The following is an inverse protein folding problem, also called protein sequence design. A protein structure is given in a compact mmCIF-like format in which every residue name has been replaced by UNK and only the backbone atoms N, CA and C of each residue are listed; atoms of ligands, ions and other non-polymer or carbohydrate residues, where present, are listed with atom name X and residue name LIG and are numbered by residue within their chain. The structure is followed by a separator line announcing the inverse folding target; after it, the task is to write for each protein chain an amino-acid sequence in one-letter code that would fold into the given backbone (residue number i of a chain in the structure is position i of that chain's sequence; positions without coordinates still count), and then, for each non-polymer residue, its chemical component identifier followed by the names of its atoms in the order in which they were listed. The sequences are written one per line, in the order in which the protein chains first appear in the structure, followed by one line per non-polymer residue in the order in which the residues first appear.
data_IF_799428806160
#
_entry.id   IF_799428806160
#
_cell.length_a   1.000
_cell.length_b   1.000
_cell.length_c   1.000
_cell.angle_alpha   90.00
_cell.angle_beta   90.00
_cell.angle_gamma   90.00
#
_symmetry.space_group_name_H-M   'P 1'
#
loop_
_entity.id
_entity.type
_entity.pdbx_description
1 polymer ?
#
# COMPACT_ATOMS: atom_id res chain seq x y z
N UNK A 1 67.31 -28.22 -35.09
CA UNK A 1 66.20 -28.61 -35.96
C UNK A 1 65.81 -30.20 -35.52
N UNK A 2 64.91 -30.44 -35.19
CA UNK A 2 63.53 -31.15 -34.92
C UNK A 2 62.22 -30.83 -34.44
N UNK A 3 61.09 -30.93 -35.28
CA UNK A 3 60.02 -30.75 -35.00
C UNK A 3 59.43 -31.85 -34.20
N UNK A 4 58.33 -31.51 -32.94
CA UNK A 4 57.43 -32.14 -32.56
C UNK A 4 56.46 -31.31 -32.20
N UNK A 5 55.48 -31.26 -32.93
CA UNK A 5 53.66 -31.25 -32.55
C UNK A 5 53.13 -32.18 -31.63
N UNK A 6 52.40 -32.01 -30.61
CA UNK A 6 51.20 -32.65 -29.93
C UNK A 6 49.65 -32.27 -30.09
N UNK A 7 48.60 -32.82 -29.66
CA UNK A 7 47.31 -32.28 -30.34
C UNK A 7 46.40 -31.57 -29.76
N UNK A 8 45.19 -30.78 -29.92
CA UNK A 8 43.88 -30.76 -29.98
C UNK A 8 43.62 -31.35 -28.68
N UNK A 9 41.88 -30.40 -28.13
CA UNK A 9 40.94 -30.41 -27.38
C UNK A 9 40.93 -30.58 -25.75
N UNK A 10 40.01 -30.17 -25.30
CA UNK A 10 38.90 -29.10 -25.28
C UNK A 10 38.48 -28.16 -24.74
N UNK A 11 37.65 -27.61 -24.70
CA UNK A 11 36.76 -26.33 -23.76
C UNK A 11 36.13 -27.39 -22.49
N UNK A 12 36.60 -26.01 -21.59
CA UNK A 12 35.89 -26.13 -20.37
C UNK A 12 35.25 -24.87 -20.38
N UNK A 13 34.26 -24.33 -21.11
CA UNK A 13 33.02 -23.76 -20.98
C UNK A 13 32.18 -23.82 -19.46
N UNK A 14 31.84 -22.70 -18.65
CA UNK A 14 30.80 -23.20 -17.76
C UNK A 14 30.89 -23.80 -16.39
N UNK A 15 30.89 -22.34 -15.50
CA UNK A 15 29.80 -22.95 -14.00
C UNK A 15 30.01 -21.40 -13.37
N UNK A 16 29.43 -19.88 -13.80
CA UNK A 16 29.23 -18.56 -13.12
C UNK A 16 27.49 -19.37 -12.61
N UNK A 17 27.56 -20.05 -11.30
CA UNK A 17 26.65 -20.03 -10.83
C UNK A 17 25.74 -19.14 -10.45
N UNK A 18 25.27 -18.06 -10.74
CA UNK A 18 23.83 -17.26 -10.55
C UNK A 18 23.23 -17.67 -9.19
N UNK A 19 23.82 -17.98 -8.20
CA UNK A 19 22.69 -17.76 -7.36
C UNK A 19 21.70 -16.57 -7.66
N UNK A 20 20.87 -16.75 -7.81
CA UNK A 20 19.24 -15.56 -7.67
C UNK A 20 19.03 -16.15 -6.45
N UNK A 21 19.23 -15.15 -5.62
CA UNK A 21 18.75 -14.68 -4.61
C UNK A 21 16.80 -14.45 -4.88
N UNK A 22 16.06 -15.41 -4.46
CA UNK A 22 15.19 -14.65 -4.72
C UNK A 22 14.85 -13.86 -2.97
N UNK A 23 14.92 -11.87 -3.43
CA UNK A 23 14.49 -11.39 -2.64
C UNK A 23 12.98 -11.48 -2.52
N UNK A 24 12.61 -11.86 -1.42
CA UNK A 24 11.18 -11.95 -0.39
C UNK A 24 11.54 -10.53 -0.19
N UNK A 25 11.60 -9.50 -1.03
CA UNK A 25 11.27 -8.14 -0.57
C UNK A 25 9.67 -8.22 -0.32
N UNK A 26 9.12 -8.27 0.64
CA UNK A 26 7.78 -7.96 0.99
C UNK A 26 7.67 -6.04 1.41
N UNK A 27 7.01 -5.57 0.22
CA UNK A 27 6.87 -4.44 0.11
C UNK A 27 6.90 -3.61 1.62
N UNK A 28 7.74 -3.11 1.62
CA UNK A 28 7.88 -1.93 2.69
C UNK A 28 7.11 -0.62 2.60
N UNK A 29 6.00 -1.27 2.63
CA UNK A 29 5.11 -0.15 2.34
C UNK A 29 5.29 1.15 3.79
N UNK A 30 5.47 2.30 3.37
CA UNK A 30 5.04 3.29 4.27
C UNK A 30 4.47 3.07 5.96
N UNK A 31 5.40 2.86 6.28
CA UNK A 31 5.11 3.16 8.15
C UNK A 31 4.22 4.49 8.02
N UNK A 32 2.96 4.20 8.36
CA UNK A 32 2.62 5.88 9.30
C UNK A 32 1.93 5.50 10.95
N UNK A 33 2.99 6.06 11.74
CA UNK A 33 2.56 6.10 13.54
C UNK A 33 1.02 6.19 13.23
N UNK A 34 0.48 5.50 14.38
CA UNK A 34 -1.01 5.96 14.40
C UNK A 34 -0.90 5.72 15.96
N UNK A 35 -1.90 6.57 16.59
CA UNK A 35 -1.66 6.35 18.12
C UNK A 35 -2.62 4.98 18.91
N UNK A 36 -2.97 4.20 18.28
CA UNK A 36 -3.14 2.94 18.91
C UNK A 36 -1.75 1.89 18.58
N UNK A 37 -0.84 2.50 17.59
CA UNK A 37 0.55 1.80 17.92
C UNK A 37 0.55 0.64 16.81
N UNK A 38 -0.42 0.62 15.84
CA UNK A 38 -0.46 -0.59 14.85
C UNK A 38 0.33 -0.60 13.89
N UNK A 39 0.91 -1.64 13.71
CA UNK A 39 1.51 -1.65 12.43
C UNK A 39 0.52 -1.65 11.18
N UNK A 40 0.57 -0.48 10.10
CA UNK A 40 -0.23 0.17 9.08
C UNK A 40 0.56 -0.12 7.63
N UNK A 41 0.37 -0.54 6.81
CA UNK A 41 1.11 -0.80 5.72
C UNK A 41 0.21 -0.46 4.37
N UNK A 42 0.30 0.61 3.48
CA UNK A 42 -0.08 1.15 2.30
C UNK A 42 -0.75 -0.09 1.22
N UNK A 43 -1.41 -0.63 1.13
CA UNK A 43 -1.60 -1.57 0.19
C UNK A 43 -2.16 -0.61 -1.47
N UNK A 44 -3.06 0.44 -1.50
CA UNK A 44 -2.85 1.38 -2.49
C UNK A 44 -3.50 2.37 -2.52
N UNK A 45 -3.75 3.45 -3.60
CA UNK A 45 -4.35 4.96 -3.48
C UNK A 45 -4.88 4.60 -4.70
N UNK A 46 -6.43 4.65 -4.36
CA UNK A 46 -7.15 4.09 -5.57
C UNK A 46 -8.13 5.41 -5.84
N UNK A 47 -8.01 6.54 -7.06
CA UNK A 47 -8.76 7.76 -7.79
C UNK A 47 -9.37 7.01 -7.79
N UNK A 48 -11.36 7.65 -7.96
CA UNK A 48 -12.06 7.65 -8.87
C UNK A 48 -13.00 8.55 -9.33
N UNK A 49 -13.09 9.59 -10.44
CA UNK A 49 -13.46 10.84 -10.91
C UNK A 49 -14.98 10.72 -10.44
N UNK A 50 -15.96 9.63 -10.74
CA UNK A 50 -17.03 8.95 -10.71
C UNK A 50 -17.88 9.74 -9.53
N UNK A 51 -18.51 10.52 -9.13
CA UNK A 51 -19.06 11.17 -8.08
C UNK A 51 -19.56 12.50 -8.12
N UNK A 52 -20.81 12.88 -8.27
CA UNK A 52 -21.85 14.11 -8.16
C UNK A 52 -21.16 14.92 -6.85
N UNK A 53 -20.17 14.35 -6.14
CA UNK A 53 -19.59 14.96 -5.15
C UNK A 53 -17.93 15.66 -5.43
N UNK A 54 -17.50 15.18 -6.43
CA UNK A 54 -16.71 15.51 -7.48
C UNK A 54 -15.43 13.88 -7.06
N UNK A 55 -14.38 14.11 -7.07
CA UNK A 55 -13.49 13.28 -7.41
C UNK A 55 -12.83 12.91 -5.86
N UNK A 56 -12.76 11.13 -5.71
CA UNK A 56 -12.51 10.72 -4.51
C UNK A 56 -11.09 9.96 -4.16
N UNK A 57 -10.60 9.97 -3.01
CA UNK A 57 -9.46 9.63 -3.13
C UNK A 57 -9.41 8.51 -1.77
N UNK A 58 -8.78 6.95 -2.00
CA UNK A 58 -8.93 6.11 -1.16
C UNK A 58 -8.04 5.86 -0.81
N UNK A 59 -7.47 5.18 0.34
CA UNK A 59 -6.34 5.41 0.53
C UNK A 59 -6.75 4.15 1.28
N UNK A 60 -5.88 2.96 1.27
CA UNK A 60 -6.58 1.42 1.69
C UNK A 60 -5.17 0.93 2.04
N UNK A 61 -5.10 0.31 3.86
CA UNK A 61 -4.35 -0.19 4.42
C UNK A 61 -4.24 -1.52 4.74
N UNK A 62 -3.29 -2.12 5.23
CA UNK A 62 -3.45 -3.42 5.94
C UNK A 62 -3.16 -2.74 7.18
N UNK A 63 -4.06 -3.64 8.40
CA UNK A 63 -3.93 -3.52 9.25
C UNK A 63 -3.84 -4.81 10.31
N UNK A 64 -2.79 -5.53 10.16
CA UNK A 64 -2.89 -7.40 10.34
C UNK A 64 -3.71 -7.43 12.05
N UNK A 65 -4.47 -8.15 12.06
CA UNK A 65 -4.96 -8.42 13.35
C UNK A 65 -6.17 -7.35 13.61
N UNK A 66 -6.66 -6.94 12.97
CA UNK A 66 -7.79 -5.89 13.58
C UNK A 66 -8.87 -6.44 13.61
N UNK A 67 -9.88 -6.52 14.51
CA UNK A 67 -10.84 -7.02 15.12
C UNK A 67 -12.00 -6.46 14.92
N UNK A 68 -13.57 -6.93 15.27
CA UNK A 68 -14.56 -5.68 15.01
C UNK A 68 -14.63 -4.85 16.59
N UNK A 69 -14.36 -5.11 17.42
CA UNK A 69 -13.55 -4.65 19.24
C UNK A 69 -13.16 -3.45 18.58
N UNK A 70 -11.90 -3.28 17.57
CA UNK A 70 -11.16 -2.25 17.42
C UNK A 70 -11.82 -1.13 16.90
N UNK A 71 -13.28 -1.11 16.46
CA UNK A 71 -13.42 -0.14 15.60
C UNK A 71 -13.84 1.57 16.09
N UNK A 72 -13.49 1.60 17.56
CA UNK A 72 -13.10 3.03 18.08
C UNK A 72 -11.71 3.69 17.85
N UNK A 73 -10.91 2.69 18.35
CA UNK A 73 -9.14 2.61 18.05
C UNK A 73 -9.24 3.38 16.27
N UNK A 74 -9.83 2.53 15.70
CA UNK A 74 -9.28 2.21 14.09
C UNK A 74 -9.90 4.09 13.50
N UNK A 75 -11.38 4.34 14.07
CA UNK A 75 -11.20 5.73 13.73
C UNK A 75 -10.47 7.27 13.96
N UNK A 76 -9.88 6.54 15.61
CA UNK A 76 -9.01 7.25 15.77
C UNK A 76 -7.65 7.37 14.75
N UNK A 77 -7.30 6.33 14.82
CA UNK A 77 -6.17 5.71 13.58
C UNK A 77 -6.24 6.59 12.12
N UNK A 78 -7.51 5.85 12.13
CA UNK A 78 -8.31 6.37 10.33
C UNK A 78 -7.88 8.00 10.06
N UNK A 79 -8.29 9.53 11.61
CA UNK A 79 -7.94 10.42 11.44
C UNK A 79 -6.88 10.94 11.14
N UNK A 80 -6.01 10.47 11.96
CA UNK A 80 -4.44 10.55 12.19
C UNK A 80 -3.70 10.49 10.56
N UNK A 81 -4.50 9.37 10.38
CA UNK A 81 -3.89 9.13 8.87
C UNK A 81 -4.17 9.44 7.73
N UNK A 82 -5.53 10.31 7.52
CA UNK A 82 -6.31 11.41 7.13
C UNK A 82 -5.30 12.92 7.01
N UNK A 83 -5.02 13.23 8.21
CA UNK A 83 -4.23 14.43 8.47
C UNK A 83 -2.92 14.51 8.11
N UNK A 84 -2.05 13.32 8.58
CA UNK A 84 -1.05 13.54 8.48
C UNK A 84 -0.58 12.68 7.00
N UNK A 85 -0.69 11.95 6.46
CA UNK A 85 -0.61 11.29 5.18
C UNK A 85 -1.16 11.76 4.05
N UNK A 86 -2.80 11.11 4.17
CA UNK A 86 -3.46 11.13 3.00
C UNK A 86 -3.29 13.09 2.26
N UNK A 87 -3.93 13.76 3.14
CA UNK A 87 -4.39 15.02 2.77
C UNK A 87 -2.94 15.57 1.87
N UNK A 88 -1.49 15.40 2.07
CA UNK A 88 -0.07 15.71 1.97
C UNK A 88 -0.39 14.99 0.15
N UNK A 89 -1.02 13.71 0.00
CA UNK A 89 -0.68 12.66 -0.82
C UNK A 89 -1.92 13.45 -2.15
N UNK A 90 -3.23 13.83 -1.54
CA UNK A 90 -3.77 14.44 -2.88
C UNK A 90 -3.37 15.90 -3.06
N UNK A 91 -2.30 16.28 -3.04
CA UNK A 91 -1.90 17.38 -3.18
C UNK A 91 -1.16 17.64 -4.79
N UNK A 92 -1.80 18.12 -5.81
CA UNK A 92 -1.35 17.96 -7.38
C UNK A 92 -2.03 16.42 -7.82
N UNK A 93 -3.10 16.06 -6.86
CA UNK A 93 -3.98 14.93 -7.98
C UNK A 93 -5.09 16.04 -8.90
N UNK A 94 -4.89 15.49 -10.38
CA UNK A 94 -6.07 16.56 -10.95
C UNK A 94 -7.18 14.81 -11.41
N UNK A 95 -8.43 15.30 -11.52
CA UNK A 95 -9.17 16.55 -11.02
C UNK A 95 -8.86 16.40 -9.10
N UNK A 96 -8.79 17.39 -8.53
CA UNK A 96 -8.50 17.88 -7.37
C UNK A 96 -9.51 16.91 -6.43
N UNK A 97 -9.48 15.73 -5.48
CA UNK A 97 -10.00 15.11 -4.64
C UNK A 97 -10.83 15.96 -3.67
N UNK A 98 -12.46 15.98 -3.54
CA UNK A 98 -12.91 16.66 -3.04
C UNK A 98 -13.42 15.62 -1.51
N UNK A 99 -12.78 14.33 -1.88
CA UNK A 99 -13.32 13.59 -0.53
C UNK A 99 -12.18 12.63 -0.32
N UNK A 100 -11.82 12.09 0.53
CA UNK A 100 -10.67 11.16 0.92
C UNK A 100 -11.39 9.99 1.89
N UNK A 101 -11.43 9.02 1.34
CA UNK A 101 -11.66 7.77 2.62
C UNK A 101 -10.51 7.20 3.15
N UNK A 102 -10.65 6.18 4.14
CA UNK A 102 -9.48 6.28 4.74
C UNK A 102 -10.05 4.63 4.78
N UNK A 103 -9.49 3.25 4.28
CA UNK A 103 -9.79 2.37 4.96
C UNK A 103 -8.85 1.43 5.62
N UNK A 104 -8.97 0.64 6.13
CA UNK A 104 -8.02 -0.49 6.98
C UNK A 104 -8.91 -1.38 7.16
N UNK A 105 -7.94 -2.48 7.01
CA UNK A 105 -8.42 -3.99 6.48
C UNK A 105 -7.44 -5.17 7.13
N UNK A 106 -7.98 -6.42 7.73
CA UNK A 106 -7.78 -6.83 8.67
C UNK A 106 -6.47 -8.08 7.53
N UNK A 107 -7.17 -7.80 6.00
CA UNK A 107 -6.20 -8.71 5.27
C UNK A 107 -6.67 -8.09 3.92
N UNK A 108 -5.26 -8.02 3.10
CA UNK A 108 -5.08 -7.76 1.66
C UNK A 108 -6.58 -8.45 0.87
N UNK A 109 -7.22 -7.17 0.27
CA UNK A 109 -8.25 -7.47 -0.29
C UNK A 109 -8.18 -6.86 -1.55
N UNK A 110 -8.60 -7.05 -2.94
CA UNK A 110 -8.38 -6.71 -4.20
C UNK A 110 -9.81 -5.65 -4.22
N UNK A 111 -9.27 -4.18 -4.93
CA UNK A 111 -10.52 -3.23 -5.20
C UNK A 111 -11.58 -3.98 -5.43
N UNK A 112 -12.48 -3.46 -4.96
CA UNK A 112 -14.15 -3.72 -6.05
C UNK A 112 -14.14 -4.78 -5.75
N UNK A 113 -13.50 -5.99 -4.93
CA UNK A 113 -14.09 -7.44 -4.27
C UNK A 113 -14.95 -7.51 -2.93
N UNK A 114 -15.69 -8.18 -2.93
CA UNK A 114 -16.44 -8.72 -1.49
C UNK A 114 -15.42 -9.48 -1.04
N UNK A 115 -15.85 -9.27 0.42
CA UNK A 115 -14.92 -9.71 1.35
C UNK A 115 -15.52 -10.01 2.48
N UNK A 116 -16.49 -11.07 3.09
CA UNK A 116 -17.52 -10.88 4.33
C UNK A 116 -16.44 -11.09 5.04
N UNK A 117 -15.59 -11.68 5.62
CA UNK A 117 -14.95 -12.37 6.10
C UNK A 117 -13.78 -11.94 6.72
N UNK A 118 -13.08 -10.66 6.37
CA UNK A 118 -12.11 -9.66 6.37
C UNK A 118 -12.97 -8.81 6.85
N UNK A 119 -12.14 -7.94 8.43
CA UNK A 119 -12.92 -6.90 9.07
C UNK A 119 -12.11 -5.83 8.38
N UNK A 120 -13.20 -4.86 7.89
CA UNK A 120 -12.79 -3.78 7.22
C UNK A 120 -13.58 -2.72 7.85
N UNK A 121 -12.68 -1.37 8.21
CA UNK A 121 -13.23 -0.41 8.92
C UNK A 121 -13.49 0.98 7.83
N UNK A 122 -13.98 1.51 7.31
CA UNK A 122 -13.83 3.09 6.58
C UNK A 122 -14.51 4.49 6.86
N UNK A 123 -13.70 5.25 6.89
CA UNK A 123 -14.33 6.51 7.22
C UNK A 123 -13.92 7.52 5.85
N UNK A 124 -14.98 8.31 5.87
CA UNK A 124 -15.12 9.62 4.71
C UNK A 124 -14.27 10.68 5.85
N UNK A 125 -13.46 11.41 4.91
CA UNK A 125 -13.17 12.95 5.09
C UNK A 125 -13.17 14.02 4.08
N UNK A 126 -13.91 15.17 4.25
CA UNK A 126 -13.51 16.34 3.42
C UNK A 126 -12.54 16.71 3.27
N UNK A 127 -11.48 16.85 2.37
CA UNK A 127 -9.94 17.67 2.68
C UNK A 127 -10.40 19.28 2.81
N UNK A 128 -9.80 20.20 3.62
CA UNK A 128 -9.97 21.64 3.52
C UNK A 128 -8.83 21.87 4.40
N UNK A 129 -8.23 23.11 3.75
CA UNK A 129 -7.13 23.75 4.38
C UNK A 129 -6.20 23.29 5.11
N UNK A 130 -5.88 21.83 4.37
CA UNK A 130 -4.86 20.63 4.69
C UNK A 130 -4.93 20.07 6.05
N UNK A 131 -6.51 19.73 6.40
CA UNK A 131 -7.01 18.91 7.33
C UNK A 131 -7.96 17.98 6.62
N UNK A 132 -8.10 17.13 7.36
CA UNK A 132 -9.42 16.27 7.01
C UNK A 132 -10.50 16.48 8.06
N UNK A 133 -11.61 16.96 7.75
CA UNK A 133 -12.64 16.84 8.30
C UNK A 133 -13.71 15.90 8.16
N UNK A 134 -13.88 15.08 9.27
CA UNK A 134 -14.75 13.95 9.27
C UNK A 134 -16.31 13.81 8.44
N UNK A 135 -16.80 12.80 7.78
CA UNK A 135 -18.03 13.19 6.88
C UNK A 135 -18.50 11.46 7.04
N UNK A 136 -20.03 11.47 7.46
CA UNK A 136 -20.93 10.63 7.91
C UNK A 136 -20.49 9.56 6.52
N UNK A 137 -20.59 8.49 6.28
CA UNK A 137 -20.31 7.24 5.52
C UNK A 137 -22.00 7.09 4.81
#
# INVERSE_FOLDING_TARGET
MSRRTPPLLPALIGALTLLAACQDESPTGEAVPVPSGRALTLIDIVTDARGPEGATARFRFLAPGLSAEDAESAAVDMQVLCDSFAVQRIAGMEPAPRQIVISLASEAVPFGKSAPDVVQFFESYRPENGACIWEVF
#
